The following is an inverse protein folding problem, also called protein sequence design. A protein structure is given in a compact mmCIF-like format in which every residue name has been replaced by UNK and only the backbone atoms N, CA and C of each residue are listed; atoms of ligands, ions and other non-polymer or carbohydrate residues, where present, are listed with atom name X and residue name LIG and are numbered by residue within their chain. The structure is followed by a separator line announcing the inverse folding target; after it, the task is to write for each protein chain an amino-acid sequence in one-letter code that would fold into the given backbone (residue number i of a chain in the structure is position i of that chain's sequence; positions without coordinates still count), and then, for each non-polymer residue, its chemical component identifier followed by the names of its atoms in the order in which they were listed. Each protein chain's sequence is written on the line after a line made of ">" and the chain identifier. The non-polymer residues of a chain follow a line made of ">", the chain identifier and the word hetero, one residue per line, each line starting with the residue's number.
data_IF_216813399744
#
_entry.id   IF_216813399744
#
_cell.length_a   1.000
_cell.length_b   1.000
_cell.length_c   1.000
_cell.angle_alpha   90.00
_cell.angle_beta   90.00
_cell.angle_gamma   90.00
#
_symmetry.space_group_name_H-M   'P 1'
#
loop_
_entity.id
_entity.type
_entity.pdbx_description
1 polymer ?
#
# COMPACT_ATOMS: atom_id res chain seq x y z
N UNK A 1 11.80 -5.65 15.91
CA UNK A 1 11.67 -6.40 14.58
C UNK A 1 11.05 -5.43 13.71
N UNK A 2 11.87 -5.20 12.19
CA UNK A 2 10.87 -4.24 10.98
C UNK A 2 9.87 -5.55 10.50
N UNK A 3 8.41 -5.67 10.60
CA UNK A 3 8.21 -6.47 9.43
C UNK A 3 7.35 -5.78 8.24
N UNK A 4 7.77 -6.87 7.16
CA UNK A 4 7.85 -6.29 5.62
C UNK A 4 6.39 -6.81 5.21
N UNK A 5 5.57 -6.56 5.11
CA UNK A 5 4.42 -6.80 4.24
C UNK A 5 4.19 -6.98 2.64
N UNK A 6 4.45 -7.91 2.25
CA UNK A 6 4.38 -7.71 0.45
C UNK A 6 2.85 -8.41 0.34
N UNK A 7 2.53 -7.46 -0.92
CA UNK A 7 1.32 -7.46 -1.74
C UNK A 7 1.32 -7.63 -2.97
N UNK A 8 1.52 -8.78 -3.40
CA UNK A 8 1.13 -9.25 -5.12
C UNK A 8 -0.29 -8.90 -5.42
N UNK A 9 -0.04 -7.88 -6.45
CA UNK A 9 -1.59 -7.26 -6.87
C UNK A 9 -1.82 -7.31 -8.29
N UNK A 10 -2.93 -7.81 -9.07
CA UNK A 10 -3.05 -7.73 -10.33
C UNK A 10 -4.66 -7.77 -10.29
N UNK A 11 -4.89 -6.08 -11.18
CA UNK A 11 -6.19 -5.82 -11.43
C UNK A 11 -7.19 -5.92 -10.24
N UNK A 12 -6.73 -5.47 -9.28
CA UNK A 12 -7.31 -6.06 -7.75
C UNK A 12 -7.61 -4.35 -6.94
N UNK A 13 -8.09 -3.22 -7.97
CA UNK A 13 -7.63 -1.74 -6.84
C UNK A 13 -8.06 -2.05 -5.67
N UNK A 14 -9.74 -2.15 -5.85
CA UNK A 14 -10.61 -2.25 -4.68
C UNK A 14 -10.41 -2.82 -3.58
N UNK A 15 -9.78 -4.55 -3.69
CA UNK A 15 -9.13 -5.36 -2.03
C UNK A 15 -7.71 -4.44 -2.11
N UNK A 16 -7.03 -4.06 -2.77
CA UNK A 16 -5.80 -3.16 -2.57
C UNK A 16 -5.92 -2.40 -1.76
N UNK A 17 -7.17 -1.22 -1.91
CA UNK A 17 -7.68 0.15 -0.94
C UNK A 17 -7.92 -0.82 0.51
N UNK A 18 -8.79 -1.68 0.44
CA UNK A 18 -9.62 -1.97 2.06
C UNK A 18 -8.75 -2.64 2.56
N UNK A 19 -7.19 -3.36 1.48
CA UNK A 19 -5.94 -3.97 2.80
C UNK A 19 -5.34 -2.94 2.84
N UNK A 20 -5.11 -1.87 2.12
CA UNK A 20 -4.10 -0.88 2.69
C UNK A 20 -4.95 -0.27 4.05
N UNK A 21 -5.91 0.70 3.66
CA UNK A 21 -6.74 1.13 4.94
C UNK A 21 -6.45 0.33 6.08
N UNK A 22 -7.12 -1.56 6.04
CA UNK A 22 -7.08 -2.00 7.01
C UNK A 22 -5.68 -2.02 8.08
N UNK A 23 -4.35 -1.81 7.34
CA UNK A 23 -3.25 -1.75 7.53
C UNK A 23 -2.86 -0.49 8.11
N UNK A 24 -3.29 0.63 7.80
CA UNK A 24 -3.16 1.90 8.60
C UNK A 24 -4.22 1.90 10.23
N UNK A 25 -4.67 0.98 10.02
CA UNK A 25 -5.49 0.64 11.39
C UNK A 25 -4.95 -0.20 12.55
N UNK A 26 -3.72 -0.54 12.04
CA UNK A 26 -3.09 -1.48 12.75
C UNK A 26 -2.93 -0.98 14.23
N UNK A 27 -2.22 -1.67 15.33
CA UNK A 27 -2.12 -0.96 16.59
C UNK A 27 -0.65 -1.08 16.45
N UNK A 28 0.56 -1.01 15.72
CA UNK A 28 1.48 -0.83 15.49
C UNK A 28 2.21 0.63 14.92
N UNK A 29 3.49 1.49 15.53
CA UNK A 29 3.80 2.46 14.32
C UNK A 29 3.81 2.21 13.54
N UNK A 30 3.99 3.20 12.31
CA UNK A 30 4.29 3.22 10.90
C UNK A 30 5.70 2.91 10.77
N UNK A 31 6.86 3.15 11.84
CA UNK A 31 8.14 2.48 11.60
C UNK A 31 8.57 1.26 11.48
N UNK A 32 7.79 0.21 12.26
CA UNK A 32 7.32 -1.02 12.57
C UNK A 32 6.89 -2.00 11.53
N UNK A 33 7.11 -1.16 10.42
CA UNK A 33 6.49 -1.99 9.48
C UNK A 33 6.41 -1.20 7.63
N UNK A 34 6.69 -2.12 6.75
CA UNK A 34 6.42 -1.37 5.45
C UNK A 34 5.68 -1.93 4.80
N UNK A 35 5.12 -1.41 3.63
CA UNK A 35 4.43 -2.50 2.60
C UNK A 35 4.82 -1.98 1.54
N UNK A 36 4.84 -3.14 0.67
CA UNK A 36 5.65 -3.38 -0.61
C UNK A 36 4.19 -3.91 -1.60
N UNK A 37 4.59 -3.14 -2.32
CA UNK A 37 3.24 -3.64 -3.17
C UNK A 37 4.01 -3.91 -4.98
N UNK A 38 3.46 -5.20 -5.75
CA UNK A 38 4.04 -5.30 -6.57
C UNK A 38 3.00 -6.04 -7.35
N UNK A 39 2.82 -4.92 -8.11
CA UNK A 39 1.83 -5.18 -9.29
C UNK A 39 2.40 -6.08 -10.74
N UNK A 40 1.38 -6.93 -10.92
CA UNK A 40 1.99 -8.14 -12.17
C UNK A 40 1.18 -7.55 -13.42
N UNK A 41 1.32 -6.63 -14.05
CA UNK A 41 1.24 -6.14 -15.39
C UNK A 41 -0.97 -6.16 -15.44
N UNK A 42 -1.23 -5.06 -13.88
CA UNK A 42 -2.56 -4.47 -13.94
C UNK A 42 -2.62 -4.16 -15.72
N UNK A 43 -4.20 -4.33 -16.38
CA UNK A 43 -4.69 -3.90 -17.32
C UNK A 43 -5.49 -2.59 -17.17
N UNK A 44 -5.60 -2.47 -15.81
CA UNK A 44 -6.52 -1.41 -15.59
C UNK A 44 -5.73 -0.10 -14.88
N UNK A 45 -6.26 0.77 -15.70
CA UNK A 45 -5.32 2.56 -14.55
C UNK A 45 -5.79 2.75 -13.85
N UNK A 46 -6.58 1.72 -13.05
CA UNK A 46 -7.12 1.59 -11.59
C UNK A 46 -6.25 1.09 -10.61
N UNK A 47 -4.82 0.95 -10.93
CA UNK A 47 -4.19 0.47 -9.58
C UNK A 47 -3.27 1.23 -9.83
N UNK A 48 -3.41 2.87 -9.28
CA UNK A 48 -2.36 4.17 -9.49
C UNK A 48 -3.48 5.09 -8.01
N UNK A 49 -2.65 3.81 -7.24
CA UNK A 49 -2.23 4.77 -6.08
C UNK A 49 -1.17 5.18 -5.90
N UNK A 50 -1.08 6.44 -6.47
CA UNK A 50 0.35 6.75 -5.98
C UNK A 50 -0.02 7.65 -4.42
N UNK A 51 1.30 6.52 -4.14
CA UNK A 51 1.51 7.79 -3.07
C UNK A 51 2.94 8.27 -3.49
N UNK A 52 2.46 9.44 -3.32
CA UNK A 52 3.29 10.49 -3.30
C UNK A 52 4.31 10.61 -1.74
N UNK A 53 5.14 10.16 -1.74
CA UNK A 53 6.06 10.89 -0.76
C UNK A 53 6.54 12.37 -0.41
N UNK A 54 6.33 12.82 0.70
CA UNK A 54 6.80 13.73 1.03
C UNK A 54 5.86 15.30 0.40
N UNK A 55 4.62 15.22 0.69
CA UNK A 55 3.96 16.18 0.97
C UNK A 55 4.24 17.24 2.15
N UNK A 56 5.58 18.14 2.38
CA UNK A 56 5.73 18.85 3.08
C UNK A 56 4.75 19.83 2.85
N UNK A 57 3.88 20.42 4.40
CA UNK A 57 3.27 21.75 4.03
C UNK A 57 3.85 22.45 4.96
N UNK A 58 4.58 23.67 4.06
CA UNK A 58 5.36 24.78 4.79
C UNK A 58 3.77 25.49 5.01
#
# INVERSE_FOLDING_TARGET
>A
MRTSVIIPVRDAAHQLLYTLFSLNLQFADFEKYEVIVLDNGSSSNNVLIRFEGDVRWD
#
